data_IF_384166866488
#
_entry.id   IF_384166866488
#
_cell.length_a   1.000
_cell.length_b   1.000
_cell.length_c   1.000
_cell.angle_alpha   90.00
_cell.angle_beta   90.00
_cell.angle_gamma   90.00
#
_symmetry.space_group_name_H-M   'P 1'
#
loop_
_entity.id
_entity.type
_entity.pdbx_description
1 polymer ?
#
# COMPACT_ATOMS: atom_id res chain seq x y z
N UNK A 1 -0.21 -3.22 5.79
CA UNK A 1 0.03 -2.23 4.74
C UNK A 1 1.14 -3.18 4.35
N UNK A 2 0.78 -3.47 2.36
CA UNK A 2 2.17 -4.12 1.99
C UNK A 2 3.12 -2.34 0.84
N UNK A 3 3.98 -2.62 0.71
CA UNK A 3 4.69 -1.56 0.21
C UNK A 3 5.33 -1.94 -1.04
N UNK A 4 5.09 -1.33 -2.51
CA UNK A 4 5.31 -1.99 -3.75
C UNK A 4 6.54 -1.01 -4.03
N UNK A 5 6.76 -1.67 -5.09
CA UNK A 5 8.25 -0.96 -5.67
C UNK A 5 7.29 -0.20 -6.77
N UNK A 6 8.33 1.24 -7.14
CA UNK A 6 7.48 1.91 -7.95
C UNK A 6 7.79 2.21 -8.99
N UNK A 7 8.87 0.95 -9.74
CA UNK A 7 9.14 0.74 -11.13
C UNK A 7 8.39 -0.99 -11.68
N UNK A 8 7.95 -1.75 -10.55
CA UNK A 8 7.29 -3.18 -11.29
C UNK A 8 5.82 -3.13 -10.44
N UNK A 9 5.36 -2.06 -9.73
CA UNK A 9 4.13 -2.51 -9.05
C UNK A 9 4.42 -3.37 -7.67
N UNK A 10 5.42 -4.73 -8.01
CA UNK A 10 5.64 -6.28 -6.93
C UNK A 10 5.83 -5.67 -5.68
N UNK A 11 5.40 -6.18 -4.67
CA UNK A 11 5.79 -6.14 -3.27
C UNK A 11 6.89 -5.82 -3.13
N UNK A 12 7.71 -5.27 -1.92
CA UNK A 12 8.95 -4.99 -1.61
C UNK A 12 8.66 -5.49 -0.08
N UNK A 13 9.84 -6.61 0.16
CA UNK A 13 9.80 -7.33 1.31
C UNK A 13 11.40 -6.80 2.34
N UNK A 14 12.42 -7.49 1.20
CA UNK A 14 13.81 -7.27 1.98
C UNK A 14 14.56 -6.54 0.75
N UNK A 15 15.63 -5.67 1.40
CA UNK A 15 16.96 -4.89 0.48
C UNK A 15 15.85 -3.65 0.11
N UNK A 16 15.31 -2.99 0.29
CA UNK A 16 14.91 -1.90 -0.54
C UNK A 16 15.21 -0.49 -0.43
N UNK A 17 15.27 -0.09 -1.46
CA UNK A 17 15.78 1.85 -1.26
C UNK A 17 14.60 2.56 -1.24
N UNK A 18 14.57 4.02 -0.25
CA UNK A 18 13.72 4.33 -0.35
C UNK A 18 14.34 5.76 -1.16
N UNK A 19 13.91 6.51 -1.72
CA UNK A 19 13.36 7.62 -2.67
C UNK A 19 13.85 8.59 -1.39
N UNK A 20 14.57 10.15 -1.86
CA UNK A 20 13.32 11.44 -0.78
C UNK A 20 12.42 11.92 -1.12
N UNK A 21 11.81 11.31 -2.16
CA UNK A 21 10.40 11.99 -2.97
C UNK A 21 9.17 10.67 -2.21
N UNK A 22 9.54 9.81 -1.43
CA UNK A 22 9.07 8.47 -0.58
C UNK A 22 8.78 7.42 -1.25
N UNK A 23 9.33 7.35 -2.29
CA UNK A 23 8.91 5.77 -3.23
C UNK A 23 9.95 4.95 -2.87
N UNK A 24 9.90 3.53 -2.91
CA UNK A 24 10.12 2.59 -2.36
C UNK A 24 11.24 1.46 -3.69
N UNK A 25 11.86 1.22 -3.81
CA UNK A 25 12.39 0.25 -5.30
C UNK A 25 13.25 -1.18 -4.49
N UNK A 26 13.22 -2.01 -5.50
CA UNK A 26 13.71 -3.61 -5.03
C UNK A 26 15.03 -2.82 -5.86
N UNK A 27 16.56 -3.54 -5.12
CA UNK A 27 17.31 -3.11 -5.49
C UNK A 27 17.91 -3.26 -7.42
N UNK A 28 17.07 -4.78 -7.48
CA UNK A 28 17.51 -5.23 -8.73
C UNK A 28 16.98 -4.05 -9.70
N UNK A 29 15.94 -3.73 -9.22
CA UNK A 29 14.58 -2.35 -10.04
C UNK A 29 15.36 -1.49 -10.38
N UNK A 30 16.05 -1.06 -9.11
CA UNK A 30 16.84 0.44 -9.13
C UNK A 30 17.95 0.52 -10.21
N UNK A 31 18.64 -0.48 -9.63
CA UNK A 31 20.04 -0.95 -10.37
C UNK A 31 19.69 -1.12 -12.09
N UNK A 32 18.91 -1.44 -12.48
CA UNK A 32 18.69 -1.56 -13.73
C UNK A 32 18.01 0.31 -14.31
N UNK A 33 17.17 0.58 -13.14
CA UNK A 33 16.82 2.19 -13.55
C UNK A 33 18.02 3.19 -14.15
N UNK A 34 19.01 2.93 -13.00
CA UNK A 34 20.52 3.91 -13.29
C UNK A 34 20.90 3.25 -14.35
N UNK A 35 21.22 2.28 -14.79
CA UNK A 35 21.79 1.76 -15.83
C UNK A 35 21.25 2.50 -17.70
N UNK A 36 19.90 2.49 -17.47
CA UNK A 36 18.91 2.49 -18.55
C UNK A 36 18.43 4.02 -18.66
N UNK A 37 18.74 4.69 -17.28
CA UNK A 37 17.72 6.16 -17.78
C UNK A 37 18.76 7.17 -16.97
N UNK A 38 18.42 8.67 -17.72
CA UNK A 38 19.59 9.42 -17.47
C UNK A 38 18.88 10.08 -15.97
N UNK A 39 17.52 10.05 -15.51
CA UNK A 39 16.41 10.77 -14.87
C UNK A 39 17.38 10.50 -13.67
N UNK A 40 17.43 11.93 -12.37
CA UNK A 40 18.39 11.90 -11.28
C UNK A 40 17.39 10.86 -10.08
N UNK A 41 16.16 11.15 -10.16
CA UNK A 41 15.41 10.13 -9.16
C UNK A 41 14.53 8.93 -9.67
N UNK A 42 14.50 8.07 -9.31
CA UNK A 42 13.83 6.91 -9.88
C UNK A 42 11.77 6.62 -9.43
N UNK A 43 11.75 8.18 -8.32
CA UNK A 43 10.68 8.14 -8.42
C UNK A 43 10.05 9.59 -8.49
N UNK A 44 10.59 10.71 -8.89
CA UNK A 44 9.88 11.58 -9.72
C UNK A 44 10.37 11.90 -10.58
N UNK A 45 11.67 11.54 -11.14
CA UNK A 45 12.29 12.07 -12.18
C UNK A 45 13.15 13.48 -12.25
N UNK A 46 12.92 14.33 -11.07
CA UNK A 46 13.34 15.64 -11.38
C UNK A 46 13.98 16.24 -10.51
N UNK A 47 14.42 15.76 -9.08
CA UNK A 47 15.25 16.50 -8.09
C UNK A 47 16.57 16.86 -8.64
N UNK A 48 17.29 17.78 -7.55
CA UNK A 48 18.51 18.43 -8.32
C UNK A 48 19.73 17.89 -7.25
N UNK A 49 19.41 16.83 -6.12
CA UNK A 49 20.58 16.84 -5.29
C UNK A 49 21.17 15.18 -5.64
N UNK A 50 21.92 14.82 -5.62
CA UNK A 50 22.81 14.02 -5.53
C UNK A 50 22.41 12.43 -5.08
N UNK A 51 22.13 11.84 -5.04
CA UNK A 51 22.14 10.48 -3.76
C UNK A 51 20.38 11.12 -3.68
N UNK A 52 19.32 10.95 -4.32
CA UNK A 52 18.16 10.43 -4.23
C UNK A 52 17.71 9.52 -3.69
N UNK A 53 18.41 8.34 -3.47
CA UNK A 53 18.24 7.25 -3.15
C UNK A 53 18.72 6.91 -2.24
N UNK A 54 18.29 5.92 -0.76
CA UNK A 54 19.35 5.18 -0.15
C UNK A 54 18.85 4.15 0.74
N UNK A 55 19.58 3.25 0.95
CA UNK A 55 19.24 1.73 1.56
C UNK A 55 18.38 2.49 2.72
N UNK A 56 16.82 1.28 2.58
CA UNK A 56 16.53 0.98 4.48
C UNK A 56 17.30 -0.08 4.88
N UNK A 57 18.55 0.11 6.30
CA UNK A 57 18.70 -1.08 7.07
C UNK A 57 17.76 -1.69 7.81
N UNK A 58 16.04 -0.96 7.76
CA UNK A 58 14.94 -1.24 8.93
C UNK A 58 13.95 -2.17 7.93
N UNK A 59 12.62 -2.70 8.57
CA UNK A 59 11.59 -2.68 8.18
C UNK A 59 11.20 -1.52 7.31
N UNK A 60 10.32 -1.48 6.29
CA UNK A 60 9.65 -0.29 5.73
C UNK A 60 8.45 0.03 6.31
N UNK A 61 8.07 -0.57 7.37
CA UNK A 61 6.93 -0.25 8.22
C UNK A 61 7.09 1.03 9.15
N UNK A 62 8.48 1.36 9.41
CA UNK A 62 9.19 2.40 10.31
C UNK A 62 9.15 3.82 9.34
N UNK A 63 8.85 3.70 8.08
CA UNK A 63 8.88 5.23 7.15
C UNK A 63 7.35 5.53 6.78
N UNK A 64 7.44 6.81 7.11
CA UNK A 64 6.22 7.55 6.21
C UNK A 64 6.18 7.53 4.69
N UNK A 65 5.83 6.09 4.01
CA UNK A 65 5.66 6.04 2.49
C UNK A 65 5.08 6.97 2.05
N UNK A 66 5.01 7.63 0.79
CA UNK A 66 3.97 8.00 0.07
C UNK A 66 3.01 7.40 -0.86
N UNK A 67 1.67 6.92 -0.23
CA UNK A 67 1.19 6.07 -0.49
C UNK A 67 0.91 5.81 -2.12
N UNK A 68 0.90 5.18 -2.70
CA UNK A 68 0.86 5.04 -4.07
C UNK A 68 -0.76 4.71 -4.21
N UNK A 69 -1.25 5.61 -5.64
CA UNK A 69 -2.86 5.66 -5.54
C UNK A 69 -2.93 4.62 -5.86
N UNK A 70 -4.29 3.84 -5.34
CA UNK A 70 -5.40 2.38 -6.16
C UNK A 70 -5.51 3.04 -7.69
N UNK A 71 -4.52 2.35 -8.44
CA UNK A 71 -4.98 2.18 -9.74
C UNK A 71 -6.36 1.39 -10.16
N UNK A 72 -7.32 2.10 -10.87
CA UNK A 72 -8.49 0.95 -10.87
C UNK A 72 -8.31 -0.08 -12.08
N UNK A 73 -7.41 0.58 -13.00
CA UNK A 73 -7.26 -0.14 -14.18
C UNK A 73 -6.37 -1.05 -14.07
N UNK A 74 -5.81 -1.19 -12.77
CA UNK A 74 -4.48 -2.09 -12.49
C UNK A 74 -5.66 -3.87 -11.95
N UNK A 75 -5.07 -4.59 -12.33
CA UNK A 75 -6.45 -5.86 -12.13
C UNK A 75 -5.24 -6.40 -10.20
N UNK A 76 -4.56 -6.25 -10.08
CA UNK A 76 -4.02 -7.09 -8.88
C UNK A 76 -4.45 -5.75 -8.12
N UNK A 77 -4.73 -4.12 -7.92
CA UNK A 77 -5.16 -3.33 -7.47
C UNK A 77 -6.72 -3.46 -6.71
N UNK A 78 -7.41 -3.87 -8.24
CA UNK A 78 -9.25 -4.20 -8.10
C UNK A 78 -8.90 -5.29 -6.77
N UNK A 79 -8.10 -6.54 -7.03
CA UNK A 79 -8.45 -8.13 -5.99
C UNK A 79 -7.77 -7.20 -4.68
N UNK A 80 -7.27 -6.20 -4.33
CA UNK A 80 -6.77 -5.45 -2.95
C UNK A 80 -7.79 -4.69 -2.77
N UNK A 81 -8.64 -4.03 -3.41
CA UNK A 81 -9.38 -3.05 -3.16
C UNK A 81 -10.64 -3.95 -2.73
N UNK A 82 -11.32 -5.09 -3.33
CA UNK A 82 -12.39 -6.28 -3.20
C UNK A 82 -12.09 -6.54 -1.95
N UNK A 83 -10.56 -7.03 -1.19
CA UNK A 83 -10.57 -7.84 -0.20
C UNK A 83 -10.27 -6.43 1.11
N UNK A 84 -9.85 -5.34 0.52
CA UNK A 84 -9.99 -4.37 1.70
C UNK A 84 -11.60 -3.86 1.85
N UNK A 85 -12.25 -3.67 0.82
CA UNK A 85 -13.86 -3.31 0.85
C UNK A 85 -14.58 -4.35 1.99
N UNK A 86 -14.00 -5.83 2.03
CA UNK A 86 -14.65 -7.07 2.68
C UNK A 86 -14.43 -7.10 4.07
N UNK A 87 -12.90 -6.79 4.40
CA UNK A 87 -11.86 -5.79 5.79
C UNK A 87 -12.99 -4.85 6.14
N UNK A 88 -13.32 -4.10 5.76
CA UNK A 88 -14.04 -2.77 6.52
C UNK A 88 -15.52 -3.28 6.33
N UNK A 89 -16.39 -3.98 5.44
CA UNK A 89 -17.28 -4.08 5.87
C UNK A 89 -18.26 -5.45 7.18
N UNK A 90 -16.60 -6.47 7.40
CA UNK A 90 -16.11 -7.15 8.19
C UNK A 90 -16.37 -6.43 9.77
N UNK A 91 -15.32 -5.40 9.78
CA UNK A 91 -14.67 -4.69 10.99
C UNK A 91 -16.37 -3.23 11.05
N UNK A 92 -16.97 -3.07 10.30
CA UNK A 92 -18.21 -2.81 10.39
C UNK A 92 -19.33 -3.60 11.66
N UNK A 93 -19.53 -4.74 10.76
CA UNK A 93 -19.91 -5.53 11.17
C UNK A 93 -19.88 -6.27 13.19
N UNK A 94 -18.41 -5.89 13.12
CA UNK A 94 -18.03 -6.64 14.35
C UNK A 94 -17.99 -4.91 15.17
N UNK A 95 -17.77 -4.14 15.10
CA UNK A 95 -17.87 -3.02 15.39
C UNK A 95 -19.85 -2.71 16.27
N UNK A 96 -20.73 -2.85 15.34
CA UNK A 96 -21.81 -3.41 15.35
C UNK A 96 -22.25 -4.55 16.35
N UNK A 97 -21.94 -5.30 16.64
CA UNK A 97 -21.91 -6.73 17.43
C UNK A 97 -21.13 -6.82 19.01
N UNK A 98 -20.20 -5.90 18.94
CA UNK A 98 -19.59 -5.44 20.13
C UNK A 98 -20.17 -4.28 20.75
N UNK A 99 -20.58 -2.54 19.60
CA UNK A 99 -20.30 -2.02 20.90
C UNK A 99 -22.01 -1.76 21.21
N UNK A 100 -22.89 -2.63 20.39
CA UNK A 100 -24.29 -2.33 20.61
C UNK A 100 -24.96 -3.67 20.63
N UNK A 101 -25.14 -5.00 21.65
CA UNK A 101 -25.22 -5.88 21.39
C UNK A 101 -26.57 -5.99 21.25
N UNK A 102 -27.42 -5.42 22.15
CA UNK A 102 -29.08 -5.37 22.62
C UNK A 102 -29.90 -5.09 20.87
N UNK A 103 -28.84 -3.92 19.73
CA UNK A 103 -29.29 -3.38 19.06
C UNK A 103 -29.32 -5.05 17.85
N UNK A 104 -28.27 -5.45 17.87
CA UNK A 104 -28.06 -6.34 17.07
C UNK A 104 -28.81 -7.47 17.18
N UNK A 105 -29.06 -7.88 18.56
CA UNK A 105 -30.13 -9.06 18.76
C UNK A 105 -31.32 -8.49 18.38
N UNK A 106 -31.91 -7.27 18.01
CA UNK A 106 -33.40 -6.65 17.96
C UNK A 106 -33.10 -6.66 16.74
N UNK A 107 -32.39 -6.04 15.65
CA UNK A 107 -32.45 -6.50 13.98
C UNK A 107 -32.39 -7.56 13.70
N UNK A 108 -31.78 -8.47 14.54
CA UNK A 108 -31.59 -10.29 13.72
C UNK A 108 -33.26 -10.52 14.02
N UNK A 109 -33.94 -10.08 14.64
CA UNK A 109 -35.12 -10.56 15.00
C UNK A 109 -36.18 -10.24 14.23
N UNK A 110 -36.09 -9.01 14.29
CA UNK A 110 -36.71 -8.24 13.45
C UNK A 110 -36.35 -8.78 11.46
N UNK A 111 -35.48 -9.26 11.11
CA UNK A 111 -35.36 -9.50 9.64
C UNK A 111 -35.66 -10.58 9.22
N UNK A 112 -35.32 -11.92 10.54
CA UNK A 112 -35.62 -13.05 10.84
C UNK A 112 -37.57 -13.76 10.78
N UNK A 113 -38.59 -12.48 10.91
CA UNK A 113 -40.02 -12.71 11.30
C UNK A 113 -40.49 -11.99 9.72
N UNK A 114 -39.73 -11.48 8.64
CA UNK A 114 -40.45 -11.02 7.84
C UNK A 114 -40.02 -11.90 6.24
#
# INVERSE_FOLDING_TARGET
MYACCKICGGIVEQSVWLSVCGYLFHTECLECFHENSRKPCAGCGTNERDGCEHPLDMTYTAVCLRRASIDREDENHLVLWELFEEVLKLEAQWRRDIFLPELCVFLRAYYDEG
#
